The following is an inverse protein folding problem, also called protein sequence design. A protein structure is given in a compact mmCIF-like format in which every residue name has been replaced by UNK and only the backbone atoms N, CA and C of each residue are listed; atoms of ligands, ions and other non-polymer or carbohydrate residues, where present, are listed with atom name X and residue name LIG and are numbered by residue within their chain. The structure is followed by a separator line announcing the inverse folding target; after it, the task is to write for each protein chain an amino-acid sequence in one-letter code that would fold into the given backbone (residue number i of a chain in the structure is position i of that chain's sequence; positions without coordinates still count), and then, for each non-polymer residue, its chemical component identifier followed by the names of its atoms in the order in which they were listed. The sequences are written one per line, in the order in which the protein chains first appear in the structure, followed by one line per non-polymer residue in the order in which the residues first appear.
data_IF_514862775027
#
_entry.id   IF_514862775027
#
_cell.length_a   1.000
_cell.length_b   1.000
_cell.length_c   1.000
_cell.angle_alpha   90.00
_cell.angle_beta   90.00
_cell.angle_gamma   90.00
#
_symmetry.space_group_name_H-M   'P 1'
#
loop_
_entity.id
_entity.type
_entity.pdbx_description
1 polymer ?
#
# COMPACT_ATOMS: atom_id res chain seq x y z
N UNK A 1 -2.89 12.25 -12.37
CA UNK A 1 -4.17 11.04 -12.35
C UNK A 1 -3.00 9.99 -12.89
N UNK A 2 -2.79 8.93 -11.87
CA UNK A 2 -1.86 7.96 -11.31
C UNK A 2 -2.91 6.76 -12.19
N UNK A 3 -2.30 5.32 -12.94
CA UNK A 3 -3.05 4.52 -13.34
C UNK A 3 -2.34 3.58 -12.35
N UNK A 4 -3.42 2.60 -12.22
CA UNK A 4 -3.25 1.13 -11.06
C UNK A 4 -3.81 0.51 -11.97
N UNK A 5 -2.81 -0.73 -12.18
CA UNK A 5 -3.22 -2.13 -13.29
C UNK A 5 -2.71 -2.97 -12.44
N UNK A 6 -3.54 -3.95 -11.83
CA UNK A 6 -3.26 -5.44 -11.06
C UNK A 6 -3.90 -6.61 -12.25
N UNK A 7 -2.88 -7.57 -12.24
CA UNK A 7 -3.22 -8.68 -12.56
C UNK A 7 -3.07 -9.42 -11.61
N UNK A 8 -3.97 -10.63 -11.37
CA UNK A 8 -4.04 -11.72 -10.13
C UNK A 8 -3.56 -12.92 -11.33
N UNK A 9 -2.77 -13.48 -10.64
CA UNK A 9 -2.31 -14.81 -11.15
C UNK A 9 -2.45 -15.92 -10.08
N UNK A 10 -2.76 -16.87 -10.12
CA UNK A 10 -3.39 -17.85 -8.94
C UNK A 10 -3.02 -18.03 -7.87
N UNK A 11 -1.75 -17.89 -8.08
CA UNK A 11 -0.56 -17.64 -6.89
C UNK A 11 0.44 -16.37 -6.29
N UNK A 12 -0.02 -15.46 -7.58
CA UNK A 12 0.71 -14.01 -7.49
C UNK A 12 0.00 -12.90 -7.55
N UNK A 13 0.28 -11.69 -7.18
CA UNK A 13 -0.10 -9.92 -7.02
C UNK A 13 0.87 -9.57 -7.70
N UNK A 14 0.40 -8.81 -9.30
CA UNK A 14 1.39 -8.35 -9.97
C UNK A 14 0.81 -6.58 -9.99
N UNK A 15 1.65 -5.42 -9.51
CA UNK A 15 0.92 -4.10 -9.75
C UNK A 15 2.05 -3.33 -10.40
N UNK A 16 0.93 -2.79 -11.13
CA UNK A 16 1.63 -1.97 -11.97
C UNK A 16 1.21 -0.17 -11.84
N UNK A 17 1.73 0.42 -11.39
CA UNK A 17 1.20 1.92 -11.02
C UNK A 17 2.11 2.96 -12.42
N UNK A 18 1.49 3.48 -13.04
CA UNK A 18 1.96 4.23 -13.76
C UNK A 18 1.83 6.06 -13.32
N UNK A 19 2.02 6.93 -13.48
CA UNK A 19 2.15 8.51 -13.65
C UNK A 19 2.13 8.93 -14.51
N UNK A 20 1.30 9.19 -15.24
CA UNK A 20 0.18 9.77 -16.23
C UNK A 20 1.09 10.86 -17.07
N UNK A 21 1.53 12.15 -15.81
CA UNK A 21 2.33 12.80 -16.31
C UNK A 21 4.04 13.11 -16.16
N UNK A 22 4.30 11.94 -15.30
CA UNK A 22 5.85 11.72 -15.81
C UNK A 22 6.01 10.63 -16.72
N UNK A 23 5.37 9.57 -16.79
CA UNK A 23 5.36 8.25 -17.57
C UNK A 23 6.24 7.17 -16.71
N UNK A 24 5.93 7.41 -15.34
CA UNK A 24 7.13 7.51 -14.59
C UNK A 24 5.97 5.54 -13.79
N UNK A 25 6.91 4.92 -14.26
CA UNK A 25 5.87 3.08 -13.98
C UNK A 25 6.89 3.15 -12.57
N UNK A 26 5.96 2.10 -11.67
CA UNK A 26 6.55 1.26 -10.49
C UNK A 26 5.64 -0.06 -10.62
N UNK A 27 6.31 -1.08 -10.66
CA UNK A 27 6.46 -2.41 -11.22
C UNK A 27 6.69 -3.16 -9.28
N UNK A 28 5.33 -4.27 -9.15
CA UNK A 28 6.14 -4.93 -8.08
C UNK A 28 5.15 -6.31 -8.37
N UNK A 29 6.08 -7.29 -7.65
CA UNK A 29 5.31 -8.75 -7.34
C UNK A 29 5.41 -9.27 -6.85
N UNK A 30 4.29 -9.83 -5.82
CA UNK A 30 4.09 -10.76 -3.88
C UNK A 30 3.49 -12.03 -4.70
N UNK A 31 3.94 -12.62 -4.20
CA UNK A 31 3.16 -13.92 -3.45
C UNK A 31 2.35 -14.19 -2.76
N UNK A 32 1.58 -14.85 -2.53
CA UNK A 32 0.45 -15.86 -1.60
C UNK A 32 1.01 -15.39 0.18
N UNK A 33 2.01 -16.02 0.10
CA UNK A 33 2.60 -16.13 1.11
C UNK A 33 3.39 -14.71 1.89
N UNK A 34 3.31 -14.09 0.84
CA UNK A 34 4.41 -12.48 1.65
C UNK A 34 2.84 -11.64 1.88
N UNK A 35 1.77 -11.60 0.81
CA UNK A 35 0.53 -10.77 1.58
C UNK A 35 -0.01 -11.66 2.46
N UNK A 36 -0.08 -12.62 2.90
CA UNK A 36 -0.84 -12.81 4.48
C UNK A 36 0.14 -12.93 4.93
N UNK A 37 1.65 -12.98 5.42
CA UNK A 37 2.46 -12.82 6.26
C UNK A 37 2.85 -11.13 6.41
N UNK A 38 2.30 -10.15 5.58
CA UNK A 38 2.12 -8.41 5.40
C UNK A 38 0.93 -8.35 6.57
N UNK A 39 -0.21 -9.19 5.76
CA UNK A 39 -1.62 -8.31 6.57
C UNK A 39 -1.59 -9.20 8.03
N UNK A 40 -0.20 -10.39 8.47
CA UNK A 40 -0.17 -10.70 9.54
C UNK A 40 0.60 -9.74 10.72
N UNK A 41 1.13 -9.30 9.96
CA UNK A 41 2.52 -8.48 10.98
C UNK A 41 1.53 -6.87 10.79
N UNK A 42 0.74 -6.88 10.46
CA UNK A 42 -0.63 -5.12 10.57
C UNK A 42 -1.15 -5.77 11.72
N UNK A 43 -1.16 -7.15 12.55
CA UNK A 43 -2.83 -7.01 13.58
C UNK A 43 -3.90 -8.21 13.11
N UNK A 44 -3.90 -7.47 11.66
CA UNK A 44 -5.57 -7.76 10.94
C UNK A 44 -5.18 -9.07 9.85
N UNK A 45 -5.21 -9.93 9.71
CA UNK A 45 -5.26 -11.25 8.90
C UNK A 45 -5.77 -10.94 7.80
N UNK A 46 -5.13 -11.07 6.32
CA UNK A 46 -6.27 -11.86 5.33
C UNK A 46 -5.56 -12.53 4.70
N UNK A 47 -6.53 -13.80 3.86
CA UNK A 47 -6.16 -14.63 3.36
C UNK A 47 -5.95 -13.69 2.02
N UNK A 48 -4.67 -14.24 1.56
CA UNK A 48 -4.31 -13.86 -0.03
C UNK A 48 -5.54 -13.09 -1.14
N UNK A 49 -6.75 -14.05 -1.37
CA UNK A 49 -7.93 -13.85 -2.61
C UNK A 49 -8.31 -12.41 -1.15
N UNK A 50 -9.07 -12.43 -0.17
CA UNK A 50 -9.51 -11.37 0.39
C UNK A 50 -9.04 -10.12 0.35
N UNK A 51 -7.29 -10.31 0.44
CA UNK A 51 -6.70 -8.94 -0.02
C UNK A 51 -6.42 -8.62 -1.29
N UNK A 52 -6.48 -9.56 -2.15
CA UNK A 52 -6.84 -9.40 -3.35
C UNK A 52 -8.49 -8.66 -4.04
N UNK A 53 -9.16 -9.41 -3.66
CA UNK A 53 -10.73 -8.52 -3.67
C UNK A 53 -10.97 -7.30 -2.88
N UNK A 54 -10.46 -6.84 -1.93
CA UNK A 54 -9.94 -5.44 -1.30
C UNK A 54 -9.22 -4.46 -2.27
N UNK A 55 -8.42 -4.91 -2.32
CA UNK A 55 -7.63 -3.85 -3.57
C UNK A 55 -8.65 -3.63 -4.74
N UNK A 56 -8.81 -4.52 -5.04
CA UNK A 56 -10.20 -4.88 -6.59
C UNK A 56 -11.17 -3.55 -5.92
N UNK A 57 -11.87 -3.79 -5.03
CA UNK A 57 -12.61 -2.95 -4.32
C UNK A 57 -12.60 -0.96 -3.87
N UNK A 58 -11.27 -1.00 -3.51
CA UNK A 58 -10.85 0.36 -3.25
C UNK A 58 -10.44 0.64 -4.44
N UNK A 59 -9.70 -0.17 -6.07
CA UNK A 59 -9.15 0.08 -6.44
C UNK A 59 -10.75 0.97 -7.87
N UNK A 60 -11.44 0.31 -7.67
CA UNK A 60 -13.31 0.07 -8.44
C UNK A 60 -13.92 1.51 -7.42
N UNK A 61 -13.59 1.94 -6.31
CA UNK A 61 -14.44 2.37 -5.46
C UNK A 61 -16.09 1.85 -5.15
N UNK A 62 -15.80 0.75 -5.16
CA UNK A 62 -17.04 -0.10 -4.66
C UNK A 62 -16.77 -0.16 -3.49
N UNK A 63 -16.28 0.19 -2.71
CA UNK A 63 -16.58 0.09 -0.76
C UNK A 63 -15.60 1.27 -0.46
N UNK A 64 -16.31 1.89 0.51
CA UNK A 64 -16.24 2.65 1.41
C UNK A 64 -15.31 2.85 2.45
N UNK A 65 -15.45 1.46 2.85
CA UNK A 65 -13.95 0.70 4.13
C UNK A 65 -13.05 0.93 3.30
N UNK A 66 -12.58 0.56 1.82
CA UNK A 66 -11.64 0.74 1.42
C UNK A 66 -10.76 1.71 0.61
N UNK A 67 -9.73 2.50 1.64
CA UNK A 67 -9.36 3.51 0.40
C UNK A 67 -7.83 3.24 0.19
N UNK A 68 -7.71 3.49 -0.77
CA UNK A 68 -5.55 3.77 -1.60
C UNK A 68 -4.84 5.09 -1.68
N UNK A 69 -4.19 5.04 -1.11
CA UNK A 69 -3.21 6.33 -1.11
C UNK A 69 -1.69 5.45 -1.56
N UNK A 70 -0.78 6.79 -2.65
CA UNK A 70 0.58 6.27 -3.20
C UNK A 70 1.13 7.39 -2.30
N UNK A 71 2.33 6.98 -1.32
CA UNK A 71 2.54 7.96 -0.95
C UNK A 71 4.45 7.46 -1.16
N UNK A 72 5.41 8.26 -0.91
CA UNK A 72 6.93 8.61 -0.89
C UNK A 72 7.03 7.87 0.06
N UNK A 73 8.59 7.50 0.37
CA UNK A 73 9.48 7.73 1.62
C UNK A 73 8.79 8.64 2.78
N UNK A 74 8.99 9.89 2.00
CA UNK A 74 8.76 11.22 3.31
C UNK A 74 7.65 11.21 3.96
N UNK A 75 6.67 10.95 2.99
CA UNK A 75 4.92 10.95 3.57
C UNK A 75 4.96 9.91 4.34
N UNK A 76 5.49 8.50 4.44
CA UNK A 76 6.09 7.63 5.21
C UNK A 76 6.16 7.94 6.71
N UNK A 77 7.23 8.64 6.66
CA UNK A 77 8.19 8.96 7.65
C UNK A 77 7.00 10.18 8.80
N UNK A 78 6.75 11.24 7.81
CA UNK A 78 5.57 12.16 8.46
C UNK A 78 4.70 11.62 8.74
N UNK A 79 3.49 10.10 8.57
CA UNK A 79 3.02 9.81 9.02
C UNK A 79 3.18 9.23 10.52
N UNK A 80 4.47 8.66 10.10
CA UNK A 80 5.07 8.02 11.48
C UNK A 80 5.14 8.75 13.03
N UNK A 81 5.52 10.33 12.43
CA UNK A 81 5.91 11.43 12.96
C UNK A 81 4.57 11.78 13.57
N UNK A 82 3.54 11.55 13.00
CA UNK A 82 2.13 12.31 13.30
C UNK A 82 1.33 11.16 14.27
N UNK A 83 2.06 9.32 14.24
CA UNK A 83 1.46 9.15 15.22
C UNK A 83 1.95 8.76 16.50
N UNK A 84 3.21 9.40 16.50
CA UNK A 84 4.10 9.33 18.00
C UNK A 84 4.41 10.62 18.31
N UNK A 85 3.78 11.22 19.18
CA UNK A 85 4.13 12.03 19.94
C UNK A 85 5.33 11.76 20.73
N UNK A 86 6.62 12.84 20.84
CA UNK A 86 7.67 12.00 21.52
C UNK A 86 8.43 10.67 21.06
N UNK A 87 9.57 10.98 20.41
CA UNK A 87 10.77 11.16 20.20
C UNK A 87 11.98 11.30 19.00
N UNK A 88 12.74 12.18 19.01
CA UNK A 88 13.60 12.41 18.05
C UNK A 88 14.27 11.38 17.25
N UNK A 89 14.68 11.27 16.44
CA UNK A 89 15.75 10.26 15.84
C UNK A 89 16.12 10.62 14.15
N UNK A 90 17.09 11.51 13.80
CA UNK A 90 17.89 11.54 12.40
C UNK A 90 17.20 11.20 11.21
N UNK A 91 17.38 12.33 10.48
CA UNK A 91 17.07 11.61 8.64
C UNK A 91 18.46 11.02 8.60
N UNK A 92 18.13 9.84 7.61
CA UNK A 92 19.70 9.06 7.37
C UNK A 92 18.93 9.33 5.94
N UNK A 93 19.77 10.03 5.18
CA UNK A 93 20.59 10.20 4.02
C UNK A 93 19.69 10.16 2.85
N UNK A 94 18.66 11.34 2.33
CA UNK A 94 18.79 10.72 0.69
C UNK A 94 19.76 9.85 -0.59
N UNK A 95 19.15 8.16 -0.46
CA UNK A 95 19.20 7.74 -1.55
C UNK A 95 18.27 7.97 -2.39
N UNK A 96 18.44 8.97 -3.72
CA UNK A 96 16.93 9.52 -5.01
C UNK A 96 16.52 7.91 -5.05
N UNK A 97 15.89 6.92 -3.98
CA UNK A 97 15.14 5.67 -4.49
C UNK A 97 13.77 6.78 -4.62
N UNK A 98 13.22 6.73 -5.90
CA UNK A 98 12.28 6.58 -6.84
C UNK A 98 10.96 6.12 -5.96
N UNK A 99 11.28 5.17 -4.87
CA UNK A 99 10.10 4.31 -4.50
C UNK A 99 8.95 4.90 -3.87
N UNK A 100 7.69 4.10 -4.25
CA UNK A 100 6.14 4.21 -4.24
C UNK A 100 5.76 3.26 -2.83
N UNK A 101 4.81 3.61 -2.50
CA UNK A 101 4.63 2.93 -1.18
C UNK A 101 2.69 3.05 -1.77
N UNK A 102 1.87 1.53 -2.54
CA UNK A 102 0.69 1.92 -2.09
C UNK A 102 0.19 1.50 -0.70
N UNK A 103 -0.57 2.33 -0.87
CA UNK A 103 -1.19 1.74 1.18
C UNK A 103 -2.83 1.92 0.87
N UNK A 104 -2.89 0.85 1.47
CA UNK A 104 -4.66 0.33 1.15
C UNK A 104 -4.65 0.58 3.26
N UNK A 105 -5.97 1.61 3.12
CA UNK A 105 -6.60 1.12 4.87
C UNK A 105 -7.98 0.72 4.43
N UNK A 106 -7.77 -0.19 5.78
CA UNK A 106 -8.93 -0.98 5.70
C UNK A 106 -9.85 0.04 7.40
N UNK A 107 -10.87 0.24 6.78
CA UNK A 107 -11.53 1.36 7.87
C UNK A 107 -12.98 0.45 8.13
N UNK A 108 -13.07 0.17 9.26
CA UNK A 108 -14.74 -0.67 9.75
C UNK A 108 -15.24 0.70 11.54
N UNK A 109 -16.35 0.35 11.84
CA UNK A 109 -16.63 1.12 12.47
C UNK A 109 -15.87 0.79 13.81
N UNK A 110 -14.81 0.19 14.52
CA UNK A 110 -14.28 0.59 15.44
C UNK A 110 -12.68 0.06 15.54
N UNK A 111 -12.15 0.00 14.20
CA UNK A 111 -10.72 -0.25 13.65
C UNK A 111 -10.78 0.39 12.36
N UNK A 112 -9.13 1.13 12.46
CA UNK A 112 -8.56 1.14 10.96
C UNK A 112 -7.05 0.66 10.87
N UNK A 113 -6.89 0.13 9.61
CA UNK A 113 -5.73 -0.61 9.51
C UNK A 113 -5.15 0.14 8.63
#
# INVERSE_FOLDING_TARGET
MKVLAFKRCQRCLELTITDKFTAEDWRSSYDTAYIENLTHKTGNYKQFDVFVAMLQSGLLKTSESITLDLLTFEDLELLRSRKIDNSSISAISNKANNRRYLILTYTVEFDRI
#
